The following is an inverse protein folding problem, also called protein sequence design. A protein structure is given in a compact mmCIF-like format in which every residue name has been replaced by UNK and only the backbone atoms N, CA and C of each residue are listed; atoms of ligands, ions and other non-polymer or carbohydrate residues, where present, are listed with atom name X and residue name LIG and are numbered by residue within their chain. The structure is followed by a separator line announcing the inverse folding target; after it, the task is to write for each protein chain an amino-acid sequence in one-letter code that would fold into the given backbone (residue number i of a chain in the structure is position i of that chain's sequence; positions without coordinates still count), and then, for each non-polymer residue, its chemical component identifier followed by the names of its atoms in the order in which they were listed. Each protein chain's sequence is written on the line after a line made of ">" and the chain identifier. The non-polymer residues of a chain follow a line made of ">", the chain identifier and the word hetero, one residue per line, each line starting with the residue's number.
data_IF_251131621009
#
_entry.id   IF_251131621009
#
_cell.length_a   1.000
_cell.length_b   1.000
_cell.length_c   1.000
_cell.angle_alpha   90.00
_cell.angle_beta   90.00
_cell.angle_gamma   90.00
#
_symmetry.space_group_name_H-M   'P 1'
#
loop_
_entity.id
_entity.type
_entity.pdbx_description
1 polymer ?
#
# COMPACT_ATOMS: atom_id res chain seq x y z
N UNK A 1 6.66 -15.57 7.71
CA UNK A 1 6.25 -14.15 7.80
C UNK A 1 4.84 -14.25 7.14
N UNK A 2 4.02 -13.59 7.38
CA UNK A 2 2.42 -14.22 7.16
C UNK A 2 2.33 -12.81 5.95
N UNK A 3 1.92 -12.82 5.07
CA UNK A 3 1.47 -12.29 3.45
C UNK A 3 0.20 -12.04 3.50
N UNK A 4 -0.49 -10.75 3.12
CA UNK A 4 -1.81 -10.79 3.55
C UNK A 4 -2.39 -9.51 2.51
N UNK A 5 -2.87 -10.27 1.76
CA UNK A 5 -3.36 -8.71 0.74
C UNK A 5 -4.68 -8.12 1.32
N UNK A 6 -4.23 -6.38 0.94
CA UNK A 6 -5.60 -5.57 1.35
C UNK A 6 -6.37 -5.11 0.18
N UNK A 7 -7.51 -5.40 -0.27
CA UNK A 7 -7.88 -5.24 -1.43
C UNK A 7 -9.49 -4.57 -0.55
N UNK A 8 -10.17 -3.86 -2.44
CA UNK A 8 -11.16 -3.45 -1.72
C UNK A 8 -11.42 -1.88 -3.09
N UNK A 9 -12.94 -1.75 -3.26
CA UNK A 9 -13.22 -0.87 -4.21
C UNK A 9 -13.04 1.05 -4.09
N UNK A 10 -13.19 1.78 -4.57
CA UNK A 10 -12.84 3.12 -4.36
C UNK A 10 -13.57 3.28 -2.99
N UNK A 11 -13.30 4.22 -2.59
CA UNK A 11 -14.13 4.88 -0.96
C UNK A 11 -14.38 4.08 -0.09
N UNK A 12 -13.74 2.22 0.10
CA UNK A 12 -13.96 1.43 0.89
C UNK A 12 -13.21 1.47 1.98
N UNK A 13 -12.24 2.03 2.14
CA UNK A 13 -11.56 2.82 3.27
C UNK A 13 -10.73 1.97 3.67
N UNK A 14 -9.97 1.19 1.94
CA UNK A 14 -8.19 0.74 2.44
C UNK A 14 -7.20 1.12 3.26
N UNK A 15 -7.32 2.73 3.02
CA UNK A 15 -5.96 3.57 3.04
C UNK A 15 -6.22 3.49 4.73
N UNK A 16 -7.60 3.26 5.68
CA UNK A 16 -8.00 3.41 6.45
C UNK A 16 -7.51 2.21 7.38
N UNK A 17 -7.80 0.92 6.92
CA UNK A 17 -7.62 -0.50 7.43
C UNK A 17 -5.79 -0.78 7.49
N UNK A 18 -5.31 -0.09 6.12
CA UNK A 18 -3.42 -0.13 6.30
C UNK A 18 -3.38 0.04 7.50
N UNK A 19 -3.74 1.89 7.46
CA UNK A 19 -2.99 2.78 8.63
C UNK A 19 -3.37 1.96 10.26
N UNK A 20 -4.32 1.44 9.98
CA UNK A 20 -4.68 0.65 11.45
C UNK A 20 -3.99 -0.41 11.68
N UNK A 21 -3.30 -0.87 10.47
CA UNK A 21 -2.98 -2.07 10.33
C UNK A 21 -1.02 -1.72 10.77
N UNK A 22 -0.94 -0.84 10.28
CA UNK A 22 0.43 -0.46 10.66
C UNK A 22 0.50 0.28 11.78
N UNK A 23 -0.27 0.66 12.87
CA UNK A 23 -0.31 1.13 14.19
C UNK A 23 0.07 -0.16 15.19
N UNK A 24 -0.59 -1.49 14.42
CA UNK A 24 -0.64 -2.56 15.14
C UNK A 24 0.79 -3.51 14.75
N UNK A 25 1.91 -2.94 14.16
CA UNK A 25 3.26 -3.35 13.93
C UNK A 25 2.95 -3.93 12.59
N UNK A 26 2.00 -3.56 11.69
CA UNK A 26 2.33 -4.59 9.92
C UNK A 26 2.94 -3.93 9.81
N UNK A 27 4.04 -4.40 8.90
CA UNK A 27 4.70 -3.59 7.24
C UNK A 27 3.71 -3.56 6.70
N UNK A 28 3.61 -2.56 5.80
CA UNK A 28 2.61 -1.96 4.68
C UNK A 28 3.43 -1.71 3.45
N UNK A 29 3.27 -2.63 2.57
CA UNK A 29 3.56 -2.67 1.26
C UNK A 29 2.41 -1.86 0.42
N UNK A 30 2.52 -0.82 0.17
CA UNK A 30 1.24 0.03 -1.14
C UNK A 30 1.89 -0.20 -2.26
N UNK A 31 1.02 -0.58 -3.00
CA UNK A 31 1.38 -1.01 -4.61
C UNK A 31 1.03 0.37 -5.06
N UNK A 32 0.29 1.21 -4.62
CA UNK A 32 -0.43 2.68 -5.85
C UNK A 32 1.07 3.46 -4.77
N UNK A 33 1.63 3.86 -3.73
CA UNK A 33 2.79 4.40 -3.58
C UNK A 33 4.28 4.19 -4.35
N UNK A 34 4.20 2.82 -4.66
CA UNK A 34 5.25 2.02 -5.46
C UNK A 34 5.34 2.48 -6.70
N UNK A 35 4.08 1.95 -7.32
CA UNK A 35 3.87 2.49 -8.94
C UNK A 35 4.23 4.04 -9.32
N UNK A 36 3.85 4.71 -7.91
CA UNK A 36 4.06 6.01 -8.17
C UNK A 36 5.35 6.60 -8.26
N UNK A 37 6.20 5.88 -7.29
CA UNK A 37 7.75 5.89 -7.65
C UNK A 37 8.25 5.78 -8.81
N UNK A 38 8.19 4.20 -9.08
CA UNK A 38 8.61 3.78 -10.75
C UNK A 38 8.01 4.89 -11.82
N UNK A 39 7.42 5.81 -11.45
CA UNK A 39 6.58 6.79 -12.19
C UNK A 39 7.36 8.07 -12.70
N UNK A 40 8.54 8.65 -11.68
CA UNK A 40 9.23 9.47 -11.45
C UNK A 40 9.66 9.48 -12.58
N UNK A 41 10.43 10.81 -13.01
CA UNK A 41 10.96 10.66 -13.99
C UNK A 41 12.41 10.13 -14.15
N UNK A 42 13.44 9.48 -15.03
CA UNK A 42 13.99 8.79 -14.77
C UNK A 42 14.38 7.58 -13.42
N UNK A 43 13.13 7.28 -13.03
CA UNK A 43 13.05 6.04 -12.23
C UNK A 43 13.53 4.99 -13.52
N UNK A 44 14.39 4.09 -12.55
CA UNK A 44 14.69 2.70 -13.50
C UNK A 44 13.08 1.78 -13.64
N UNK A 45 12.61 1.88 -14.67
CA UNK A 45 11.95 0.52 -15.10
C UNK A 45 12.19 -0.84 -15.06
#
# INVERSE_FOLDING_TARGET
>A
MILIGLTGGIGSGKSTVSSLLAKHGAVIIDADAITRELQVPGAPL
#
